data_IF_419898975385
#
_entry.id   IF_419898975385
#
_cell.length_a   1.000
_cell.length_b   1.000
_cell.length_c   1.000
_cell.angle_alpha   90.00
_cell.angle_beta   90.00
_cell.angle_gamma   90.00
#
_symmetry.space_group_name_H-M   'P 1'
#
loop_
_entity.id
_entity.type
_entity.pdbx_description
1 polymer ?
#
# COMPACT_ATOMS: atom_id res chain seq x y z
N UNK A 1 31.01 21.11 10.94
CA UNK A 1 29.75 21.18 11.07
C UNK A 1 29.52 21.76 9.39
N UNK A 2 28.86 21.33 8.55
CA UNK A 2 29.01 22.25 7.20
C UNK A 2 27.67 23.14 7.91
N UNK A 3 28.17 24.25 7.47
CA UNK A 3 27.70 24.79 7.80
C UNK A 3 26.84 26.08 6.75
N UNK A 4 25.74 25.29 6.33
CA UNK A 4 24.53 25.57 5.21
C UNK A 4 24.04 26.98 5.79
N UNK A 5 23.90 27.79 5.02
CA UNK A 5 23.98 29.46 5.51
C UNK A 5 22.04 29.17 5.70
N UNK A 6 22.26 30.49 6.74
CA UNK A 6 20.50 30.82 7.34
C UNK A 6 19.55 30.42 6.10
N UNK A 7 19.67 31.16 4.86
CA UNK A 7 19.21 31.34 3.70
C UNK A 7 18.80 30.45 3.78
N UNK A 8 19.63 29.22 3.21
CA UNK A 8 19.57 28.10 2.27
C UNK A 8 19.32 26.97 3.19
N UNK A 9 19.41 27.26 4.58
CA UNK A 9 18.54 26.35 5.47
C UNK A 9 17.19 26.61 5.65
N UNK A 10 16.59 28.08 5.51
CA UNK A 10 15.33 28.51 5.93
C UNK A 10 14.49 27.87 4.68
N UNK A 11 15.27 28.25 3.39
CA UNK A 11 14.63 27.95 2.32
C UNK A 11 14.20 26.28 2.14
N UNK A 12 15.08 24.69 2.67
CA UNK A 12 14.75 24.13 2.97
C UNK A 12 13.70 23.50 3.78
N UNK A 13 13.89 24.27 4.91
CA UNK A 13 12.47 23.93 5.53
C UNK A 13 11.23 24.20 5.51
N UNK A 14 11.00 25.45 4.66
CA UNK A 14 9.97 26.13 3.99
C UNK A 14 9.16 25.40 3.20
N UNK A 15 10.07 24.69 2.14
CA UNK A 15 9.66 23.55 1.37
C UNK A 15 9.43 22.63 1.65
N UNK A 16 9.92 21.87 2.55
CA UNK A 16 9.84 20.89 3.04
C UNK A 16 8.04 20.67 4.18
N UNK A 17 7.97 21.93 4.41
CA UNK A 17 6.43 22.05 4.95
C UNK A 17 5.50 22.22 3.74
N UNK A 18 6.19 23.08 2.97
CA UNK A 18 5.54 23.27 1.81
C UNK A 18 4.90 22.28 0.68
N UNK A 19 5.58 21.23 0.62
CA UNK A 19 5.79 20.09 0.13
C UNK A 19 6.18 18.91 0.76
N UNK A 20 5.51 18.23 1.54
CA UNK A 20 5.99 17.16 2.54
C UNK A 20 6.42 15.95 2.15
N UNK A 21 5.37 15.85 0.78
CA UNK A 21 5.64 14.30 -0.31
C UNK A 21 6.49 14.56 -0.98
N UNK A 22 7.60 15.27 -0.85
CA UNK A 22 8.57 15.21 -1.65
C UNK A 22 9.79 15.19 -1.29
N UNK A 23 10.62 14.10 -1.50
CA UNK A 23 11.77 13.35 -0.94
C UNK A 23 13.43 14.26 -1.36
N UNK A 24 14.67 14.17 -0.76
CA UNK A 24 15.45 15.00 -0.31
C UNK A 24 16.06 15.66 -1.88
N UNK A 25 16.17 14.93 -2.89
CA UNK A 25 16.76 14.59 -4.38
C UNK A 25 15.57 15.72 -4.71
N UNK A 26 14.58 15.18 -4.96
CA UNK A 26 13.45 16.08 -5.51
C UNK A 26 13.63 17.69 -4.93
N UNK A 27 13.38 17.84 -3.44
CA UNK A 27 13.54 18.94 -2.75
C UNK A 27 14.71 19.70 -3.40
N UNK A 28 16.01 19.06 -3.36
CA UNK A 28 17.07 19.73 -3.77
C UNK A 28 17.09 20.53 -5.04
N UNK A 29 16.65 19.71 -5.95
CA UNK A 29 16.25 19.51 -7.40
C UNK A 29 15.54 20.76 -7.91
N UNK A 30 14.32 20.96 -6.77
CA UNK A 30 13.45 22.30 -7.20
C UNK A 30 13.81 23.36 -6.25
N UNK A 31 14.72 23.19 -5.03
CA UNK A 31 15.42 24.55 -4.50
C UNK A 31 16.25 25.37 -6.01
N UNK A 32 16.99 23.85 -6.57
CA UNK A 32 17.87 24.21 -7.66
C UNK A 32 17.23 25.50 -8.66
N UNK A 33 16.06 24.91 -8.93
CA UNK A 33 15.37 25.99 -10.39
C UNK A 33 14.93 27.41 -9.77
N UNK A 34 14.71 27.52 -7.92
CA UNK A 34 14.84 29.07 -7.39
C UNK A 34 15.85 29.71 -7.22
N UNK A 35 16.85 29.10 -7.22
CA UNK A 35 18.69 29.86 -6.84
C UNK A 35 19.11 29.45 -5.77
N UNK A 36 18.61 28.42 -5.22
CA UNK A 36 19.06 27.99 -3.73
C UNK A 36 19.84 26.46 -4.07
N UNK A 37 20.91 26.55 -4.18
CA UNK A 37 22.45 25.56 -4.44
C UNK A 37 22.29 24.64 -3.09
N UNK A 38 21.66 23.10 -2.83
CA UNK A 38 21.83 22.51 -1.83
C UNK A 38 22.07 20.93 -2.46
N UNK A 39 22.98 20.30 -1.90
CA UNK A 39 22.95 18.71 -2.52
C UNK A 39 21.49 17.97 -1.49
N UNK A 40 21.09 17.12 -2.67
CA UNK A 40 19.89 15.99 -1.61
C UNK A 40 20.46 15.51 -0.05
N UNK A 41 21.78 15.36 0.04
CA UNK A 41 22.23 14.82 1.74
C UNK A 41 22.76 16.28 2.14
N UNK A 42 22.90 17.29 1.80
CA UNK A 42 22.76 18.76 2.58
C UNK A 42 20.92 19.20 3.17
N UNK A 43 20.28 18.69 2.10
CA UNK A 43 18.75 18.84 2.49
C UNK A 43 18.43 17.66 3.54
N UNK A 44 18.75 16.25 3.55
CA UNK A 44 18.29 15.73 4.37
C UNK A 44 19.36 16.18 6.01
N UNK A 45 20.00 16.55 5.91
CA UNK A 45 21.01 16.67 7.11
C UNK A 45 20.27 18.23 7.65
N UNK A 46 20.01 19.14 6.78
CA UNK A 46 18.96 20.36 7.74
C UNK A 46 17.84 20.14 7.96
N UNK A 47 17.02 18.46 7.11
CA UNK A 47 15.80 17.98 7.81
C UNK A 47 16.02 17.49 9.42
N UNK A 48 17.24 16.90 9.38
CA UNK A 48 17.36 15.92 10.27
C UNK A 48 17.57 17.10 11.67
N UNK A 49 18.08 18.41 11.73
CA UNK A 49 18.40 19.11 12.54
C UNK A 49 16.87 19.89 13.05
N UNK A 50 15.69 19.96 12.01
CA UNK A 50 14.78 20.74 12.23
C UNK A 50 13.51 19.54 12.48
N UNK A 51 14.35 18.34 12.14
CA UNK A 51 12.87 17.55 12.60
C UNK A 51 11.89 16.92 11.27
N UNK A 52 12.54 16.86 10.48
CA UNK A 52 11.20 17.16 9.59
C UNK A 52 12.21 16.27 8.36
N UNK A 53 12.63 15.03 8.85
CA UNK A 53 13.31 13.85 7.73
C UNK A 53 12.34 13.01 6.98
N UNK A 54 11.64 13.10 7.75
CA UNK A 54 10.18 11.84 6.86
C UNK A 54 8.76 12.69 6.78
N UNK A 55 8.34 11.82 5.92
CA UNK A 55 6.79 12.48 5.49
C UNK A 55 5.76 13.13 6.28
N UNK A 56 5.75 12.09 7.50
CA UNK A 56 4.61 12.05 8.70
C UNK A 56 5.78 13.71 9.71
N UNK A 57 6.61 13.41 9.76
CA UNK A 57 7.45 14.85 10.48
C UNK A 57 6.87 16.17 9.81
N UNK A 58 7.56 16.26 8.51
CA UNK A 58 7.02 17.30 7.61
C UNK A 58 5.54 17.87 7.46
N UNK A 59 4.95 16.59 7.58
CA UNK A 59 3.44 16.82 7.51
C UNK A 59 3.01 17.08 8.63
N UNK A 60 3.05 17.00 9.68
CA UNK A 60 3.08 17.22 11.03
C UNK A 60 2.88 19.00 10.97
N UNK A 61 4.26 19.30 10.92
CA UNK A 61 4.96 20.56 10.63
C UNK A 61 4.07 21.23 9.83
N UNK A 62 3.26 20.97 8.26
CA UNK A 62 2.14 21.52 7.64
C UNK A 62 1.00 21.56 8.78
N UNK A 63 0.45 20.64 9.40
CA UNK A 63 -0.83 20.84 9.86
C UNK A 63 -0.23 21.65 10.93
N UNK A 64 0.32 21.78 12.03
CA UNK A 64 0.75 22.61 12.66
C UNK A 64 0.72 24.30 12.49
N UNK A 65 1.12 24.41 10.91
CA UNK A 65 1.14 25.82 10.24
C UNK A 65 0.09 26.29 9.75
N UNK A 66 -0.68 25.09 9.39
CA UNK A 66 -1.97 25.48 9.14
C UNK A 66 -2.98 26.02 10.12
N UNK A 67 -2.73 24.96 11.68
CA UNK A 67 -3.66 25.54 12.74
C UNK A 67 -3.07 26.87 13.42
N UNK A 68 -1.68 27.27 13.40
CA UNK A 68 -1.03 28.74 13.99
C UNK A 68 -1.68 29.73 12.79
N UNK A 69 -1.29 29.62 11.69
CA UNK A 69 -1.56 30.61 10.42
C UNK A 69 -3.14 31.06 9.11
N UNK A 70 -3.71 30.09 9.81
CA UNK A 70 -4.87 30.02 9.08
C UNK A 70 -4.69 29.66 7.56
N UNK A 71 -3.63 29.17 6.97
CA UNK A 71 -2.99 28.58 5.65
C UNK A 71 -4.53 28.20 4.91
N UNK A 72 -4.70 28.53 3.59
CA UNK A 72 -5.68 27.84 2.52
C UNK A 72 -4.42 27.06 2.40
N UNK A 73 -4.95 25.59 2.26
CA UNK A 73 -4.25 24.58 1.67
C UNK A 73 -4.27 24.70 0.15
N UNK A 74 -3.37 24.35 -0.55
CA UNK A 74 -3.21 23.62 -1.89
C UNK A 74 -3.34 22.51 -2.43
N UNK A 75 -3.87 22.28 -3.39
CA UNK A 75 -4.29 20.62 -4.22
C UNK A 75 -3.28 19.54 -3.83
N UNK A 76 -1.80 20.12 -3.63
CA UNK A 76 -0.64 19.24 -3.41
C UNK A 76 -0.54 18.81 -2.01
N UNK A 77 -0.80 19.56 -0.89
CA UNK A 77 -1.06 19.53 0.34
C UNK A 77 -2.63 18.77 1.03
N UNK A 78 -3.43 19.17 0.26
CA UNK A 78 -4.67 18.10 0.67
C UNK A 78 -4.04 16.91 0.40
N UNK A 79 -3.90 16.66 -0.79
CA UNK A 79 -3.22 15.14 -1.11
C UNK A 79 -2.65 14.23 -0.08
N UNK A 80 -1.30 15.36 0.13
CA UNK A 80 -1.13 14.65 1.75
C UNK A 80 -1.30 14.17 2.50
N UNK A 81 -2.37 15.23 2.92
CA UNK A 81 -3.07 14.87 4.26
C UNK A 81 -4.25 13.93 4.45
N UNK A 82 -4.83 13.57 2.99
CA UNK A 82 -5.70 12.71 2.74
C UNK A 82 -4.60 11.44 2.41
N UNK A 83 -3.79 11.70 1.56
CA UNK A 83 -2.20 10.43 2.27
C UNK A 83 -2.49 9.86 3.13
N UNK A 84 -2.32 10.43 4.38
CA UNK A 84 -1.93 10.18 5.80
C UNK A 84 -2.82 9.54 6.51
N UNK A 85 -4.36 10.53 6.17
CA UNK A 85 -5.39 9.74 6.73
C UNK A 85 -6.17 8.13 6.26
N UNK A 86 -5.43 8.25 4.80
CA UNK A 86 -5.12 6.73 4.46
C UNK A 86 -4.38 5.93 4.92
N UNK A 87 -3.36 6.59 5.11
CA UNK A 87 -2.26 5.87 6.24
C UNK A 87 -2.84 5.40 7.41
N UNK A 88 -3.15 6.26 8.42
CA UNK A 88 -3.42 6.00 9.44
C UNK A 88 -4.66 5.06 9.55
N UNK A 89 -5.90 4.94 8.84
CA UNK A 89 -6.79 4.09 8.84
C UNK A 89 -6.32 2.71 7.90
N UNK A 90 -5.16 2.52 7.78
CA UNK A 90 -4.76 1.65 7.92
C UNK A 90 -4.08 0.67 8.90
N UNK A 91 -4.06 1.42 9.46
CA UNK A 91 -3.12 1.08 11.12
C UNK A 91 -3.99 0.25 12.34
N UNK A 92 -5.02 -0.65 11.65
CA UNK A 92 -6.04 -1.46 13.17
C UNK A 92 -4.69 -2.49 12.32
N UNK A 93 -4.48 -2.87 14.04
CA UNK A 93 -3.19 -3.73 13.83
C UNK A 93 -3.71 -5.30 13.32
N UNK A 94 -3.03 -5.69 12.34
CA UNK A 94 -3.06 -7.21 11.86
C UNK A 94 -1.61 -7.76 12.98
N UNK A 95 -2.24 -8.54 13.44
CA UNK A 95 -1.28 -9.22 14.25
C UNK A 95 -0.59 -10.36 13.08
N UNK A 96 0.82 -9.89 12.91
CA UNK A 96 1.50 -10.70 11.76
C UNK A 96 2.62 -11.36 12.54
N UNK A 97 3.32 -12.27 12.51
CA UNK A 97 4.44 -12.79 13.29
C UNK A 97 5.63 -13.10 12.50
N UNK A 98 5.08 -13.67 11.25
CA UNK A 98 6.24 -14.32 10.25
C UNK A 98 6.00 -14.44 9.06
N UNK A 99 6.81 -14.66 7.95
CA UNK A 99 6.29 -15.22 6.47
C UNK A 99 5.51 -16.17 6.50
N UNK A 100 4.18 -16.32 6.17
CA UNK A 100 3.11 -17.26 6.21
C UNK A 100 2.35 -17.38 7.39
N UNK A 101 2.58 -16.76 8.31
CA UNK A 101 1.68 -16.41 9.54
C UNK A 101 0.45 -16.07 8.48
N UNK A 102 0.08 -15.05 8.18
CA UNK A 102 -1.05 -14.15 7.51
C UNK A 102 -1.36 -13.88 6.35
N UNK A 103 -1.80 -14.93 5.13
CA UNK A 103 -1.89 -14.00 3.89
C UNK A 103 -3.66 -13.15 3.71
N UNK A 104 -3.43 -12.02 3.14
CA UNK A 104 -4.45 -11.22 2.32
C UNK A 104 -4.95 -11.29 1.54
N UNK A 105 -5.97 -12.18 1.13
CA UNK A 105 -6.72 -12.32 -0.48
C UNK A 105 -7.89 -11.77 -0.73
N UNK A 106 -7.85 -10.99 -1.83
CA UNK A 106 -8.90 -10.32 -2.31
C UNK A 106 -9.21 -10.58 -4.05
N UNK A 107 -10.22 -9.97 -4.19
CA UNK A 107 -10.49 -10.06 -5.54
C UNK A 107 -10.54 -8.63 -6.17
N UNK A 108 -10.10 -8.39 -7.30
CA UNK A 108 -10.11 -7.09 -8.05
C UNK A 108 -10.43 -6.94 -9.07
N UNK A 109 -11.61 -6.22 -9.67
CA UNK A 109 -12.03 -6.37 -11.32
C UNK A 109 -10.83 -5.42 -11.84
N UNK A 110 -10.74 -5.90 -13.30
CA UNK A 110 -9.39 -5.52 -13.97
C UNK A 110 -9.69 -4.31 -15.08
N UNK A 111 -11.19 -4.79 -15.72
CA UNK A 111 -11.55 -4.38 -16.71
C UNK A 111 -12.28 -5.58 -17.92
N UNK A 112 -13.08 -4.89 -18.84
CA UNK A 112 -13.33 -5.97 -20.09
C UNK A 112 -12.96 -6.06 -20.99
N UNK A 113 -12.40 -7.04 -21.78
CA UNK A 113 -11.27 -7.33 -22.65
C UNK A 113 -12.57 -7.61 -23.99
N UNK A 114 -12.33 -6.92 -25.05
CA UNK A 114 -12.95 -7.58 -26.25
C UNK A 114 -12.67 -8.72 -26.93
N UNK A 115 -13.90 -9.72 -26.68
CA UNK A 115 -13.81 -11.00 -26.85
C UNK A 115 -13.66 -12.06 -25.83
N UNK A 116 -13.33 -11.54 -24.98
CA UNK A 116 -12.45 -12.44 -23.42
C UNK A 116 -13.76 -11.80 -22.49
N UNK A 117 -14.25 -10.76 -22.66
CA UNK A 117 -15.12 -10.26 -21.47
C UNK A 117 -14.58 -10.13 -19.81
N UNK A 118 -15.42 -9.99 -19.15
CA UNK A 118 -14.74 -9.44 -18.02
C UNK A 118 -13.52 -10.33 -17.04
N UNK A 119 -12.80 -9.08 -16.68
CA UNK A 119 -11.47 -9.65 -16.33
C UNK A 119 -11.09 -9.79 -14.50
N UNK A 120 -10.93 -10.32 -13.71
CA UNK A 120 -10.86 -10.51 -12.22
C UNK A 120 -9.03 -10.86 -11.95
N UNK A 121 -8.76 -10.15 -11.02
CA UNK A 121 -7.55 -10.84 -10.44
C UNK A 121 -7.49 -10.91 -8.90
N UNK A 122 -7.86 -12.28 -9.17
CA UNK A 122 -6.99 -12.90 -8.09
C UNK A 122 -5.77 -12.68 -7.43
N UNK A 123 -5.48 -11.67 -6.04
CA UNK A 123 -4.59 -10.83 -5.63
C UNK A 123 -4.31 -12.17 -4.01
N UNK A 124 -3.08 -12.38 -3.94
CA UNK A 124 -2.78 -12.72 -2.56
C UNK A 124 -1.68 -11.80 -1.89
N UNK A 125 -1.33 -11.58 -0.56
CA UNK A 125 -0.11 -10.41 -0.30
C UNK A 125 0.17 -11.19 0.83
N UNK A 126 1.35 -11.61 1.10
CA UNK A 126 1.60 -12.17 3.05
C UNK A 126 1.70 -10.89 3.65
N UNK A 127 0.89 -10.52 4.68
CA UNK A 127 0.86 -9.45 5.73
C UNK A 127 2.03 -8.99 6.40
N UNK A 128 3.13 -10.11 6.11
CA UNK A 128 4.96 -9.94 7.14
C UNK A 128 5.66 -9.75 5.96
N UNK A 129 5.30 -10.11 4.89
CA UNK A 129 6.80 -10.20 4.00
C UNK A 129 6.59 -9.24 2.77
N UNK A 130 4.95 -9.13 1.95
CA UNK A 130 4.92 -8.13 1.40
C UNK A 130 5.11 -8.95 0.08
N UNK A 131 5.37 -10.43 0.25
CA UNK A 131 5.71 -10.71 -1.46
C UNK A 131 3.68 -11.36 -1.36
N UNK A 132 3.83 -10.92 -3.23
CA UNK A 132 2.40 -10.42 -3.10
C UNK A 132 1.77 -11.57 -4.82
N UNK A 133 1.05 -12.93 -4.99
CA UNK A 133 0.63 -13.36 -6.09
C UNK A 133 -0.40 -12.71 -6.84
N UNK A 134 -0.53 -12.89 -8.09
CA UNK A 134 -1.39 -12.51 -8.82
C UNK A 134 -1.55 -13.64 -9.89
N UNK A 135 -3.01 -13.77 -10.02
CA UNK A 135 -3.22 -14.52 -11.42
C UNK A 135 -5.20 -14.54 -11.86
N UNK A 136 -5.04 -13.80 -13.46
CA UNK A 136 -5.91 -13.34 -14.00
C UNK A 136 -7.45 -14.84 -13.91
N UNK A 137 -8.77 -14.05 -14.45
CA UNK A 137 -9.75 -14.60 -14.86
C UNK A 137 -10.64 -14.52 -15.50
N UNK A 138 -10.94 -15.38 -16.17
CA UNK A 138 -12.59 -14.39 -17.04
C UNK A 138 -14.00 -14.18 -15.45
N UNK A 139 -13.91 -14.95 -14.47
CA UNK A 139 -14.71 -15.27 -13.66
C UNK A 139 -14.24 -14.62 -12.08
N UNK A 140 -15.62 -15.14 -11.15
CA UNK A 140 -14.90 -15.01 -9.90
C UNK A 140 -15.93 -15.56 -8.89
N UNK A 141 -15.16 -16.46 -8.27
CA UNK A 141 -15.61 -17.92 -8.15
C UNK A 141 -14.94 -18.71 -7.19
N UNK A 142 -15.23 -19.08 -6.22
CA UNK A 142 -14.38 -19.89 -5.38
C UNK A 142 -13.23 -20.90 -5.74
N UNK A 143 -13.86 -21.18 -7.19
CA UNK A 143 -12.58 -21.94 -7.37
C UNK A 143 -11.47 -21.37 -8.07
N UNK A 144 -11.47 -20.46 -8.92
CA UNK A 144 -10.81 -19.87 -8.74
C UNK A 144 -9.94 -18.87 -7.73
N UNK A 145 -10.80 -18.52 -6.68
CA UNK A 145 -9.44 -18.41 -5.03
C UNK A 145 -8.49 -18.98 -4.89
N UNK A 146 -9.35 -20.66 -4.62
CA UNK A 146 -8.68 -21.21 -4.48
C UNK A 146 -7.54 -22.36 -5.36
N UNK A 147 -7.78 -21.88 -6.79
CA UNK A 147 -6.76 -21.84 -7.69
C UNK A 147 -5.54 -21.24 -7.66
N UNK A 148 -5.48 -19.97 -7.49
CA UNK A 148 -4.59 -18.97 -6.83
C UNK A 148 -3.85 -19.20 -5.66
N UNK A 149 -4.77 -20.23 -4.88
CA UNK A 149 -3.17 -21.15 -3.46
C UNK A 149 -2.84 -21.92 -3.91
N UNK A 150 -3.45 -22.99 -4.63
CA UNK A 150 -3.20 -24.39 -4.98
C UNK A 150 -1.87 -24.21 -6.04
N UNK A 151 -1.76 -23.12 -7.03
CA UNK A 151 -1.13 -23.19 -8.47
C UNK A 151 0.32 -22.44 -8.03
N UNK A 152 -0.42 -21.00 -7.16
CA UNK A 152 1.06 -19.91 -7.07
C UNK A 152 1.22 -19.80 -5.36
N UNK A 153 0.62 -19.75 -4.70
CA UNK A 153 0.74 -19.23 -2.95
C UNK A 153 1.51 -21.01 -2.19
N UNK A 154 0.65 -21.91 -2.32
CA UNK A 154 1.04 -22.81 -1.33
C UNK A 154 2.24 -23.43 -1.69
N UNK A 155 2.28 -23.90 -3.20
CA UNK A 155 3.78 -24.07 -3.90
C UNK A 155 5.11 -23.45 -3.41
N UNK A 156 5.04 -21.98 -3.82
CA UNK A 156 5.77 -20.91 -3.07
C UNK A 156 6.53 -21.06 -1.83
N UNK A 157 5.70 -21.10 -1.14
CA UNK A 157 5.99 -21.08 0.83
C UNK A 157 6.40 -22.43 0.98
N UNK A 158 5.54 -23.68 0.70
CA UNK A 158 5.96 -24.95 0.47
C UNK A 158 7.76 -25.29 0.07
N UNK A 159 8.00 -24.53 -0.64
CA UNK A 159 9.48 -24.48 -1.24
C UNK A 159 10.38 -23.75 -0.47
N UNK A 160 10.07 -22.87 0.48
CA UNK A 160 10.90 -22.41 1.56
C UNK A 160 10.08 -22.83 2.89
N UNK A 161 10.03 -24.08 2.71
CA UNK A 161 9.93 -24.54 3.78
C UNK A 161 9.25 -23.86 5.28
N UNK A 162 7.82 -22.78 4.55
CA UNK A 162 6.79 -22.24 5.15
C UNK A 162 5.71 -22.55 5.29
N UNK A 163 5.03 -22.66 6.52
CA UNK A 163 3.17 -23.24 6.29
C UNK A 163 2.80 -21.61 6.40
N UNK A 164 1.44 -22.15 5.48
CA UNK A 164 0.07 -20.82 5.26
C UNK A 164 -0.33 -21.43 6.37
N UNK A 165 -0.80 -20.43 7.48
CA UNK A 165 -1.26 -20.82 8.83
C UNK A 165 -2.70 -20.00 8.84
N UNK A 166 -2.68 -18.76 8.42
CA UNK A 166 -3.90 -18.27 8.06
C UNK A 166 -4.21 -17.44 6.79
N UNK A 167 -5.18 -17.15 6.14
CA UNK A 167 -5.72 -16.58 5.26
C UNK A 167 -6.71 -15.63 5.93
N UNK A 168 -7.02 -14.20 5.43
CA UNK A 168 -7.99 -13.15 5.85
C UNK A 168 -8.49 -12.45 4.48
N UNK A 169 -9.63 -12.82 4.11
CA UNK A 169 -10.58 -12.10 3.20
C UNK A 169 -11.69 -11.48 3.60
N UNK A 170 -12.42 -10.87 2.49
CA UNK A 170 -13.66 -10.05 2.81
C UNK A 170 -14.48 -11.32 2.91
N UNK A 171 -15.83 -11.11 2.91
CA UNK A 171 -17.13 -12.16 3.38
C UNK A 171 -18.13 -12.03 1.82
N UNK A 172 -16.89 -11.79 0.55
CA UNK A 172 -17.45 -11.77 -0.74
C UNK A 172 -17.91 -13.10 -0.98
N UNK A 173 -18.86 -13.21 -1.85
CA UNK A 173 -19.15 -14.88 -2.38
C UNK A 173 -18.40 -15.77 -2.92
N UNK A 174 -17.45 -15.73 -3.51
CA UNK A 174 -15.53 -16.50 -3.44
C UNK A 174 -15.03 -16.64 -2.30
N UNK A 175 -15.17 -16.02 -1.44
CA UNK A 175 -14.84 -16.20 -0.03
C UNK A 175 -15.02 -17.61 0.92
N UNK A 176 -16.71 -16.94 0.98
CA UNK A 176 -17.17 -17.19 2.02
C UNK A 176 -19.53 -17.53 1.47
N UNK A 177 -19.00 -19.05 1.57
CA UNK A 177 -20.77 -19.46 1.20
C UNK A 177 -20.95 -20.48 2.57
N UNK A 178 -21.77 -21.56 1.93
CA UNK A 178 -22.11 -22.42 3.19
C UNK A 178 -21.10 -23.45 3.00
N UNK A 179 -20.23 -23.55 4.73
CA UNK A 179 -18.62 -24.21 4.67
C UNK A 179 -18.95 -25.34 4.18
N UNK A 180 -19.74 -26.31 4.05
CA UNK A 180 -19.98 -27.77 3.95
C UNK A 180 -19.95 -28.00 2.26
N UNK A 181 -20.26 -26.94 1.75
CA UNK A 181 -20.51 -27.44 0.04
C UNK A 181 -19.30 -25.45 -0.57
N UNK A 182 -18.80 -25.38 -0.01
CA UNK A 182 -17.87 -23.63 -0.72
C UNK A 182 -16.46 -24.16 -1.17
N UNK A 183 -16.39 -24.82 -2.21
CA UNK A 183 -14.73 -24.87 -2.52
C UNK A 183 -13.81 -24.48 -2.07
N UNK A 184 -14.05 -23.47 -1.97
CA UNK A 184 -12.81 -21.81 -1.06
C UNK A 184 -12.61 -22.41 0.03
N UNK A 185 -14.01 -22.59 1.21
CA UNK A 185 -13.71 -22.77 2.41
C UNK A 185 -13.02 -24.56 2.97
N UNK A 186 -13.06 -24.98 2.19
CA UNK A 186 -13.42 -26.94 2.04
C UNK A 186 -11.85 -26.97 1.49
N UNK A 187 -11.32 -26.23 0.44
CA UNK A 187 -9.97 -26.14 0.33
C UNK A 187 -9.04 -26.05 1.08
N UNK A 188 -9.52 -24.17 1.56
CA UNK A 188 -8.77 -23.56 3.52
C UNK A 188 -8.45 -24.96 4.22
N UNK A 189 -10.09 -25.55 4.81
CA UNK A 189 -10.14 -26.95 5.78
C UNK A 189 -8.79 -28.01 4.97
N UNK A 190 -8.95 -28.41 4.48
CA UNK A 190 -8.01 -29.69 4.16
C UNK A 190 -6.30 -29.01 3.79
N UNK A 191 -6.28 -28.43 3.59
CA UNK A 191 -4.77 -27.51 3.81
C UNK A 191 -4.70 -27.17 5.37
N UNK A 192 -5.21 -27.56 6.56
CA UNK A 192 -5.24 -26.60 7.34
C UNK A 192 -4.76 -25.66 7.36
N UNK A 193 -5.47 -24.62 6.84
CA UNK A 193 -5.53 -23.09 6.87
C UNK A 193 -6.57 -23.12 7.28
N UNK A 194 -6.59 -21.55 8.59
CA UNK A 194 -7.27 -20.74 9.28
C UNK A 194 -8.53 -19.57 8.26
N UNK A 195 -9.45 -19.55 7.98
CA UNK A 195 -9.73 -18.79 7.51
C UNK A 195 -10.29 -17.50 8.21
N UNK A 196 -9.78 -16.19 8.37
CA UNK A 196 -10.27 -15.16 9.09
C UNK A 196 -10.99 -14.52 7.65
N UNK A 197 -11.62 -13.82 8.31
CA UNK A 197 -12.92 -13.06 7.83
C UNK A 197 -12.87 -11.23 8.33
N UNK A 198 -12.94 -10.59 7.17
CA UNK A 198 -12.95 -8.93 8.10
C UNK A 198 -14.49 -9.03 8.44
N UNK A 199 -14.40 -7.96 9.57
CA UNK A 199 -15.65 -7.68 10.09
C UNK A 199 -16.23 -6.73 9.32
N UNK A 200 -17.96 -6.80 9.92
CA UNK A 200 -18.39 -5.65 8.88
C UNK A 200 -18.34 -4.60 9.45
N UNK A 201 -17.47 -3.47 8.26
CA UNK A 201 -16.88 -2.38 9.11
C UNK A 201 -16.28 -2.36 10.24
N UNK A 202 -14.92 -1.66 10.26
CA UNK A 202 -14.20 -0.72 9.12
C UNK A 202 -13.30 -1.18 7.93
N UNK A 203 -12.71 -0.46 7.48
CA UNK A 203 -11.94 -0.88 6.26
C UNK A 203 -10.35 -1.27 6.66
N UNK A 204 -10.48 -0.93 7.83
CA UNK A 204 -8.67 -1.18 8.36
C UNK A 204 -8.33 -2.61 8.22
N UNK A 205 -8.49 -3.74 8.29
CA UNK A 205 -7.87 -4.79 7.86
C UNK A 205 -7.60 -5.54 6.37
N UNK A 206 -7.75 -5.09 5.51
CA UNK A 206 -7.55 -5.33 4.09
C UNK A 206 -6.81 -4.27 3.32
N UNK A 207 -6.54 -3.25 3.98
CA UNK A 207 -5.49 -2.58 3.38
C UNK A 207 -4.36 -2.94 2.49
N UNK A 208 -4.02 -3.75 3.22
CA UNK A 208 -2.45 -4.42 2.41
C UNK A 208 -3.12 -4.54 0.86
N UNK A 209 -4.04 -5.44 0.68
CA UNK A 209 -4.46 -5.69 -0.70
C UNK A 209 -4.92 -4.80 -1.55
N UNK A 210 -5.59 -3.33 -0.86
CA UNK A 210 -6.21 -2.58 -1.30
C UNK A 210 -4.69 -1.32 -1.86
N UNK A 211 -3.61 -1.01 -1.46
CA UNK A 211 -2.50 -0.29 -1.26
C UNK A 211 -1.76 -1.28 -2.69
N UNK A 212 -1.59 -2.65 -2.53
CA UNK A 212 -0.90 -3.01 -3.83
C UNK A 212 -2.03 -3.35 -5.12
N UNK A 213 -3.19 -3.30 -5.17
CA UNK A 213 -3.76 -3.00 -5.88
C UNK A 213 -3.57 -1.90 -6.56
N UNK A 214 -3.88 -0.28 -5.82
CA UNK A 214 -3.71 0.87 -6.23
C UNK A 214 -2.18 0.56 -7.12
N UNK A 215 -1.36 -0.24 -6.27
CA UNK A 215 -0.04 0.45 -7.02
C UNK A 215 0.00 -0.45 -8.53
N UNK A 216 -0.89 -1.77 -8.16
CA UNK A 216 -0.97 -2.41 -9.81
C UNK A 216 -1.49 -1.89 -10.87
N UNK A 217 -2.65 -1.49 -10.60
CA UNK A 217 -3.74 -1.17 -11.68
C UNK A 217 -2.89 0.26 -11.81
N UNK A 218 -1.92 1.10 -11.32
CA UNK A 218 -1.14 2.20 -12.03
C UNK A 218 0.09 1.68 -12.75
N UNK A 219 0.55 0.90 -12.52
CA UNK A 219 1.94 0.50 -13.16
C UNK A 219 1.60 -0.72 -14.26
N UNK A 220 0.12 -1.50 -14.25
CA UNK A 220 0.49 -2.39 -14.85
C UNK A 220 -1.16 -2.23 -16.18
N UNK A 221 -2.05 -1.45 -15.44
CA UNK A 221 -3.61 -2.16 -16.31
C UNK A 221 -3.77 -0.15 -16.67
N UNK A 222 -3.32 1.30 -16.29
CA UNK A 222 -3.38 1.91 -16.57
C UNK A 222 -2.91 3.04 -17.39
N UNK A 223 -1.03 2.29 -17.48
CA UNK A 223 -0.20 2.73 -18.15
C UNK A 223 -0.69 1.97 -19.21
N UNK A 224 -0.96 2.82 -20.35
CA UNK A 224 -1.27 2.58 -21.59
C UNK A 224 0.26 1.70 -22.69
N UNK A 225 0.69 0.64 -22.38
CA UNK A 225 1.64 0.11 -22.89
C UNK A 225 1.67 -1.47 -22.36
N UNK A 226 0.45 -1.95 -23.12
CA UNK A 226 0.18 -3.53 -23.48
C UNK A 226 0.88 -3.55 -24.77
N UNK A 227 1.65 -3.95 -24.95
CA UNK A 227 2.84 -4.29 -25.96
C UNK A 227 1.87 -4.63 -27.25
#
# INVERSE_FOLDING_TARGET
MNHTDEATEQAVVDYAVAFPAHGQHRTSNELRKQGVFISGSGVRSVWLRHNLENFKKSLKALEEKVARDGIELTDSQIAALERKASDDEACGEIETAHPGYLGSQDTFYVGNLKGVGRIYQQTFVDTYSKVAHCKLYVTKTPISAADLLNDRVLPFYSSQGLPMLRILTDRDTEFCGKVEQHDYQLYLAINDIEHTKTKAMPPQTNGTCERFHKTILNEFFLSGNVP
#
